data_IF_814911003435
#
_entry.id   IF_814911003435
#
_cell.length_a   1.000
_cell.length_b   1.000
_cell.length_c   1.000
_cell.angle_alpha   90.00
_cell.angle_beta   90.00
_cell.angle_gamma   90.00
#
_symmetry.space_group_name_H-M   'P 1'
#
loop_
_entity.id
_entity.type
_entity.pdbx_description
1 polymer ?
#
# COMPACT_ATOMS: atom_id res chain seq x y z
N UNK A 1 11.25 15.15 24.58
CA UNK A 1 10.93 15.30 24.24
C UNK A 1 11.09 14.19 23.29
N UNK A 2 10.46 13.74 22.85
CA UNK A 2 10.81 13.23 22.37
C UNK A 2 9.92 12.59 22.06
N UNK A 3 9.52 12.73 21.39
CA UNK A 3 8.90 11.99 21.22
C UNK A 3 8.63 11.40 20.80
N UNK A 4 8.88 10.27 21.41
CA UNK A 4 8.65 9.14 20.19
C UNK A 4 7.14 9.37 19.26
N UNK A 5 7.45 8.83 18.10
CA UNK A 5 6.71 8.58 17.72
C UNK A 5 5.89 7.54 17.91
N UNK A 6 4.80 7.63 17.93
CA UNK A 6 3.89 6.18 18.06
C UNK A 6 4.32 5.07 16.41
N UNK A 7 3.77 4.22 16.82
CA UNK A 7 3.75 3.31 15.42
C UNK A 7 2.32 4.26 14.56
N UNK A 8 2.71 3.90 13.38
CA UNK A 8 1.99 4.39 12.69
C UNK A 8 0.49 3.73 12.37
N UNK A 9 -0.32 3.96 12.72
CA UNK A 9 -1.94 3.43 12.57
C UNK A 9 -2.52 3.39 10.99
N UNK A 10 -2.10 4.36 10.36
CA UNK A 10 -2.84 4.74 8.69
C UNK A 10 -1.79 4.74 7.59
N UNK A 11 -1.99 4.28 7.09
CA UNK A 11 -0.93 4.50 5.52
C UNK A 11 -1.68 5.23 4.17
N UNK A 12 -0.86 5.32 3.53
CA UNK A 12 -1.50 5.93 1.95
C UNK A 12 -0.79 5.85 1.18
N UNK A 13 -1.43 4.99 -0.04
CA UNK A 13 -0.30 4.37 -0.83
C UNK A 13 -0.71 5.23 -2.17
N UNK A 14 0.54 5.29 -3.15
CA UNK A 14 0.01 5.65 -4.26
C UNK A 14 0.24 4.92 -5.18
N UNK A 15 -0.07 4.04 -6.44
CA UNK A 15 0.54 3.27 -6.95
C UNK A 15 0.08 3.39 -8.24
N UNK A 16 0.49 2.24 -9.32
CA UNK A 16 -0.26 1.74 -10.45
C UNK A 16 -0.82 0.30 -9.99
N UNK A 17 -1.85 -0.13 -11.05
CA UNK A 17 -1.82 -1.63 -11.55
C UNK A 17 -2.07 -1.84 -12.53
N UNK A 18 -1.71 -2.96 -13.41
CA UNK A 18 -1.73 -3.46 -14.32
C UNK A 18 -2.32 -4.27 -14.70
N UNK A 19 -3.26 -4.75 -15.40
CA UNK A 19 -4.10 -6.30 -15.37
C UNK A 19 -2.81 -6.90 -16.57
N UNK A 20 -2.47 -8.19 -16.14
CA UNK A 20 -1.98 -9.10 -16.75
C UNK A 20 -1.76 -9.18 -17.88
N UNK A 21 -0.89 -9.03 -19.08
CA UNK A 21 -1.19 -8.92 -20.34
C UNK A 21 -1.73 -7.88 -21.11
N UNK A 22 -1.93 -6.63 -20.25
CA UNK A 22 -2.41 -5.66 -21.11
C UNK A 22 -1.45 -5.01 -20.71
N UNK A 23 -1.83 -3.54 -21.55
CA UNK A 23 -0.33 -2.28 -21.58
C UNK A 23 -0.91 -1.18 -20.48
N UNK A 24 -2.43 -1.18 -20.77
CA UNK A 24 -2.62 0.34 -19.83
C UNK A 24 -2.37 -0.08 -18.21
N UNK A 25 -2.10 1.04 -17.94
CA UNK A 25 -2.09 1.12 -15.88
C UNK A 25 -3.08 2.22 -15.47
N UNK A 26 -3.56 1.49 -14.34
CA UNK A 26 -4.36 2.84 -13.90
C UNK A 26 -3.38 3.52 -12.34
N UNK A 27 -3.40 4.52 -12.56
CA UNK A 27 -2.72 4.90 -11.36
C UNK A 27 -3.90 5.17 -10.15
N UNK A 28 -3.87 4.54 -8.87
CA UNK A 28 -4.72 5.22 -7.86
C UNK A 28 -3.64 5.05 -6.50
N UNK A 29 -5.06 5.60 -5.56
CA UNK A 29 -4.70 6.11 -4.15
C UNK A 29 -5.10 5.43 -3.44
N UNK A 30 -4.63 4.74 -2.21
CA UNK A 30 -5.58 4.06 -1.14
C UNK A 30 -5.33 4.14 -0.19
N UNK A 31 -6.14 4.98 0.86
CA UNK A 31 -5.54 4.77 1.87
C UNK A 31 -6.67 3.73 2.76
N UNK A 32 -5.61 3.46 4.32
CA UNK A 32 -6.21 2.28 4.95
C UNK A 32 -5.37 2.16 6.41
N UNK A 33 -5.84 0.81 6.94
CA UNK A 33 -5.69 1.23 8.29
C UNK A 33 -4.56 0.10 8.53
N UNK A 34 -3.51 0.18 9.30
CA UNK A 34 -1.90 -0.32 9.67
C UNK A 34 -3.23 -2.06 10.03
N UNK A 35 -3.55 -1.55 11.12
CA UNK A 35 -4.28 -3.05 11.72
C UNK A 35 -5.31 -4.15 10.73
N UNK A 36 -5.82 -3.35 10.22
CA UNK A 36 -7.36 -3.77 9.47
C UNK A 36 -6.46 -5.01 7.98
N UNK A 37 -5.06 -3.84 7.35
CA UNK A 37 -4.66 -4.31 6.18
C UNK A 37 -3.43 -4.86 6.38
N UNK A 38 -2.79 -4.51 7.07
CA UNK A 38 -1.28 -4.78 7.30
C UNK A 38 -1.05 -5.92 8.39
N UNK A 39 -2.44 -6.08 9.28
CA UNK A 39 -1.80 -6.82 10.46
C UNK A 39 -1.52 -5.96 11.33
N UNK A 40 -1.12 -5.12 11.34
CA UNK A 40 0.07 -4.41 12.07
C UNK A 40 1.40 -3.85 11.41
N UNK A 41 1.85 -4.68 10.46
CA UNK A 41 2.90 -4.65 10.22
C UNK A 41 3.23 -2.89 9.49
N UNK A 42 4.28 -2.90 9.20
CA UNK A 42 4.60 -1.29 8.90
C UNK A 42 5.86 -1.15 7.82
N UNK A 43 5.71 -2.02 6.76
CA UNK A 43 6.39 -2.11 6.15
C UNK A 43 6.11 -2.17 4.79
N UNK A 44 6.80 -1.49 3.49
CA UNK A 44 6.39 -1.52 2.25
C UNK A 44 6.24 -2.61 1.53
N UNK A 45 7.05 -3.82 2.25
CA UNK A 45 6.18 -5.61 1.48
C UNK A 45 4.96 -5.84 1.72
N UNK A 46 4.74 -5.19 3.49
CA UNK A 46 3.13 -5.58 4.02
C UNK A 46 2.18 -4.55 2.80
N UNK A 47 2.83 -3.35 2.64
CA UNK A 47 1.58 -2.98 1.83
C UNK A 47 1.33 -3.83 0.10
N UNK A 48 2.76 -4.06 0.11
CA UNK A 48 2.58 -4.38 -1.60
C UNK A 48 1.87 -5.40 -1.78
N UNK A 49 2.16 -6.68 -0.43
CA UNK A 49 1.23 -7.53 -0.47
C UNK A 49 -0.02 -7.23 -0.55
N UNK A 50 -0.72 -6.48 0.25
CA UNK A 50 -1.90 -6.24 0.54
C UNK A 50 -2.86 -5.58 -0.81
N UNK A 51 -1.71 -5.14 -1.41
CA UNK A 51 -2.30 -4.40 -3.02
C UNK A 51 -1.81 -5.39 -3.66
N UNK A 52 -1.43 -6.54 -4.08
CA UNK A 52 -1.89 -8.16 -4.81
C UNK A 52 -3.20 -8.35 -4.23
N UNK A 53 -3.22 -8.67 -3.13
CA UNK A 53 -4.52 -9.14 -2.51
C UNK A 53 -5.57 -8.62 -3.13
N UNK A 54 -5.40 -7.48 -3.07
CA UNK A 54 -6.86 -6.28 -3.55
C UNK A 54 -6.82 -6.26 -4.72
N UNK A 55 -5.97 -6.64 -6.13
CA UNK A 55 -6.04 -6.87 -7.47
C UNK A 55 -5.27 -7.79 -7.57
N UNK A 56 -6.14 -9.06 -7.57
CA UNK A 56 -5.51 -10.31 -7.90
C UNK A 56 -5.09 -10.57 -9.39
N UNK A 57 -4.72 -11.25 -9.73
CA UNK A 57 -3.85 -11.07 -11.34
C UNK A 57 -3.32 -9.74 -11.74
N UNK A 58 -3.30 -8.65 -11.20
CA UNK A 58 -2.48 -7.64 -11.66
C UNK A 58 -0.77 -7.77 -11.31
N UNK A 59 -0.13 -6.60 -12.08
CA UNK A 59 0.88 -6.22 -11.18
C UNK A 59 1.08 -4.84 -10.65
N UNK A 60 1.50 -4.60 -9.33
CA UNK A 60 1.61 -3.58 -8.72
C UNK A 60 2.89 -2.91 -8.50
N UNK A 61 3.07 -1.41 -8.98
CA UNK A 61 4.17 -0.32 -9.13
C UNK A 61 3.59 0.51 -7.83
N UNK A 62 4.42 0.44 -6.86
CA UNK A 62 4.33 1.17 -5.95
C UNK A 62 4.62 2.38 -5.82
N UNK A 63 4.43 3.69 -5.96
CA UNK A 63 4.90 5.20 -6.56
C UNK A 63 5.16 6.03 -5.31
N UNK A 64 4.72 5.68 -4.35
CA UNK A 64 4.53 6.75 -2.97
C UNK A 64 4.03 5.96 -1.84
N UNK A 65 4.15 5.69 -0.65
CA UNK A 65 3.90 5.54 0.47
C UNK A 65 4.39 6.22 1.40
N UNK A 66 2.98 7.02 2.03
CA UNK A 66 3.37 7.60 3.21
C UNK A 66 2.39 7.06 4.64
N UNK A 67 3.23 7.03 6.00
CA UNK A 67 2.44 6.54 6.94
C UNK A 67 1.91 7.18 7.79
N UNK A 68 0.76 7.20 8.44
CA UNK A 68 0.13 8.24 8.89
C UNK A 68 0.25 7.77 10.83
#
# INVERSE_FOLDING_TARGET
MILSKSKPTAYVADYYFKKSGTEARTRTRLQGSVSQHLHGATTESAVVTYLRSKHPGCEINLMNLEWR
#
